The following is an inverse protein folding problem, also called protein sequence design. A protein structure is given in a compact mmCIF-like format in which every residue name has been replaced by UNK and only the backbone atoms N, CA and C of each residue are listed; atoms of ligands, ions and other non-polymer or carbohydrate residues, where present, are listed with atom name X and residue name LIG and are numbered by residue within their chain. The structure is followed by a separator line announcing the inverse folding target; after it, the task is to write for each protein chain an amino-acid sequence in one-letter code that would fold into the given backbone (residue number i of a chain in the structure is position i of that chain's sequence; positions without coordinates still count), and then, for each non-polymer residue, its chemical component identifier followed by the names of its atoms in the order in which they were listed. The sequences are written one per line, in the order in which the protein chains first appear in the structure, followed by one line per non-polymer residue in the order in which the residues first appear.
data_IF_828269053042
#
_entry.id   IF_828269053042
#
_cell.length_a   1.000
_cell.length_b   1.000
_cell.length_c   1.000
_cell.angle_alpha   90.00
_cell.angle_beta   90.00
_cell.angle_gamma   90.00
#
_symmetry.space_group_name_H-M   'P 1'
#
loop_
_entity.id
_entity.type
_entity.pdbx_description
1 polymer ?
#
# COMPACT_ATOMS: atom_id res chain seq x y z
N UNK A 1 5.48 8.05 28.91
CA UNK A 1 5.83 8.90 27.55
C UNK A 1 5.38 7.59 26.31
N UNK A 2 5.96 6.30 26.53
CA UNK A 2 5.62 5.13 25.33
C UNK A 2 4.70 4.99 25.93
N UNK A 3 3.72 4.72 26.75
CA UNK A 3 1.83 4.60 26.67
C UNK A 3 1.48 5.23 25.62
N UNK A 4 1.35 6.80 26.16
CA UNK A 4 0.38 7.62 25.59
C UNK A 4 1.18 7.59 23.89
N UNK A 5 2.64 7.57 23.47
CA UNK A 5 2.67 7.07 22.21
C UNK A 5 1.72 5.88 21.69
N UNK A 6 1.90 4.98 22.15
CA UNK A 6 1.24 3.41 21.52
C UNK A 6 -0.20 4.07 21.99
N UNK A 7 -0.62 4.42 23.04
CA UNK A 7 -2.38 4.94 22.54
C UNK A 7 -2.60 6.30 21.12
N UNK A 8 -1.91 6.87 21.04
CA UNK A 8 -1.81 7.54 19.60
C UNK A 8 -1.59 6.84 18.38
N UNK A 9 -0.46 5.66 18.76
CA UNK A 9 -0.39 4.94 17.42
C UNK A 9 -1.68 3.60 17.27
N UNK A 10 -2.27 3.38 17.90
CA UNK A 10 -3.08 2.29 17.57
C UNK A 10 -4.47 3.38 17.79
N UNK A 11 -4.90 4.40 18.01
CA UNK A 11 -5.93 5.21 17.70
C UNK A 11 -5.97 5.49 16.12
N UNK A 12 -4.70 5.97 15.33
CA UNK A 12 -4.72 6.56 14.47
C UNK A 12 -4.73 5.20 13.38
N UNK A 13 -4.56 3.67 13.74
CA UNK A 13 -4.66 2.72 12.80
C UNK A 13 -6.39 2.65 13.06
N UNK A 14 -7.34 3.28 14.42
CA UNK A 14 -8.72 2.71 14.40
C UNK A 14 -9.56 3.53 13.44
N UNK A 15 -8.69 5.16 13.31
CA UNK A 15 -9.17 5.92 12.67
C UNK A 15 -8.84 5.59 11.26
N UNK A 16 -7.93 5.19 10.57
CA UNK A 16 -8.05 4.61 9.33
C UNK A 16 -8.95 4.11 9.13
N UNK A 17 -9.02 2.94 9.55
CA UNK A 17 -9.95 1.91 9.30
C UNK A 17 -11.74 2.13 9.23
N UNK A 18 -11.63 3.50 9.87
CA UNK A 18 -13.34 4.06 9.74
C UNK A 18 -13.14 5.05 8.42
N UNK A 19 -12.25 5.17 8.12
CA UNK A 19 -11.90 6.23 6.38
C UNK A 19 -11.53 7.66 7.28
N UNK A 20 -11.59 8.04 8.93
CA UNK A 20 -11.03 9.05 9.07
C UNK A 20 -9.72 9.44 9.08
N UNK A 21 -9.11 9.61 8.29
CA UNK A 21 -7.75 9.74 7.58
C UNK A 21 -7.45 11.10 7.91
N UNK A 22 -7.96 12.33 8.49
CA UNK A 22 -7.14 13.33 8.71
C UNK A 22 -7.04 13.25 10.05
N UNK A 23 -7.61 12.75 11.26
CA UNK A 23 -7.87 12.04 12.42
C UNK A 23 -7.09 11.42 12.46
N UNK A 24 -6.94 10.30 11.80
CA UNK A 24 -5.34 9.49 11.43
C UNK A 24 -3.84 9.66 11.58
N UNK A 25 -3.64 10.35 10.34
CA UNK A 25 -2.85 11.45 10.18
C UNK A 25 -2.37 12.17 11.69
N UNK A 26 -3.03 12.98 12.30
CA UNK A 26 -2.65 13.51 12.71
C UNK A 26 -2.37 12.80 14.30
N UNK A 27 -2.97 11.55 14.61
CA UNK A 27 -2.73 10.73 16.26
C UNK A 27 -1.12 10.05 15.22
N UNK A 28 -0.73 9.54 13.96
CA UNK A 28 0.24 9.21 13.42
C UNK A 28 1.71 10.11 13.79
N UNK A 29 1.31 11.96 13.50
CA UNK A 29 2.26 12.63 13.54
C UNK A 29 2.49 12.58 15.10
N UNK A 30 1.56 12.76 15.71
CA UNK A 30 1.75 12.70 17.39
C UNK A 30 2.56 11.63 17.76
N UNK A 31 1.95 10.00 17.32
CA UNK A 31 3.27 9.17 17.65
C UNK A 31 4.54 9.16 17.44
N UNK A 32 5.15 9.84 16.14
CA UNK A 32 6.18 10.22 15.54
C UNK A 32 7.10 11.44 16.08
N UNK A 33 6.26 12.19 17.29
CA UNK A 33 6.80 13.42 17.76
C UNK A 33 7.29 12.70 19.04
N UNK A 34 6.50 11.55 19.47
CA UNK A 34 6.45 11.27 21.04
C UNK A 34 8.19 10.31 20.88
N UNK A 35 7.96 9.60 19.53
CA UNK A 35 9.02 8.59 19.32
C UNK A 35 9.84 8.63 18.02
N UNK A 36 10.58 9.70 17.90
CA UNK A 36 11.54 9.95 16.73
C UNK A 36 12.51 8.83 16.47
N UNK A 37 12.33 8.07 17.01
CA UNK A 37 13.06 6.80 17.02
C UNK A 37 12.79 5.81 15.62
N UNK A 38 10.72 5.97 15.96
CA UNK A 38 10.27 5.23 15.26
C UNK A 38 10.00 6.12 13.99
N UNK A 39 10.24 6.86 13.59
CA UNK A 39 9.78 7.56 12.48
C UNK A 39 10.13 7.15 11.32
N UNK A 40 11.22 6.28 11.04
CA UNK A 40 11.26 5.94 9.84
C UNK A 40 10.70 4.69 9.79
N UNK A 41 10.20 3.71 10.81
CA UNK A 41 9.47 2.34 10.67
C UNK A 41 7.85 3.13 10.34
N UNK A 42 7.27 4.25 10.04
CA UNK A 42 6.05 4.30 10.11
C UNK A 42 5.33 4.40 8.48
N UNK A 43 5.36 3.29 8.09
CA UNK A 43 4.43 3.08 6.81
C UNK A 43 3.34 3.27 6.59
N UNK A 44 2.94 2.97 7.53
CA UNK A 44 1.23 3.23 8.10
C UNK A 44 0.96 4.33 7.77
N UNK A 45 1.57 5.20 8.37
CA UNK A 45 1.33 6.93 8.24
C UNK A 45 1.55 7.73 6.63
N UNK A 46 2.54 6.57 6.22
CA UNK A 46 2.99 7.32 4.67
C UNK A 46 1.53 6.64 3.85
N UNK A 47 0.84 5.75 3.94
CA UNK A 47 -0.45 5.51 3.04
C UNK A 47 -1.39 5.80 4.01
N UNK A 48 -1.80 6.47 5.08
CA UNK A 48 -2.70 7.51 5.50
C UNK A 48 -2.41 8.94 4.88
N UNK A 49 -1.08 9.45 4.49
CA UNK A 49 -0.91 10.39 3.61
C UNK A 49 -1.49 10.61 2.50
N UNK A 50 -1.46 9.86 1.80
CA UNK A 50 -1.96 9.14 0.26
C UNK A 50 -3.63 9.28 0.51
N UNK A 51 -4.27 8.83 1.14
CA UNK A 51 -5.79 8.92 1.69
C UNK A 51 -6.11 10.07 1.70
N UNK A 52 -5.23 10.68 2.85
CA UNK A 52 -5.69 12.48 3.49
C UNK A 52 -5.41 13.35 2.22
N UNK A 53 -4.62 13.31 0.77
CA UNK A 53 -4.47 13.91 0.03
C UNK A 53 -2.74 14.51 -0.05
N UNK A 54 -2.14 14.20 1.47
CA UNK A 54 -1.47 15.27 1.78
C UNK A 54 -0.43 14.37 0.92
N UNK A 55 -0.34 14.06 -0.19
CA UNK A 55 0.50 13.43 -1.47
C UNK A 55 2.61 13.76 -1.14
N UNK A 56 2.44 14.98 -0.58
CA UNK A 56 4.27 15.08 -1.01
C UNK A 56 4.76 14.49 0.43
N UNK A 57 3.97 14.54 1.54
CA UNK A 57 4.53 13.84 3.14
C UNK A 57 4.60 12.55 3.04
N UNK A 58 3.36 11.96 2.18
CA UNK A 58 3.08 10.78 1.89
C UNK A 58 4.75 10.11 1.29
N UNK A 59 4.99 11.01 -0.08
CA UNK A 59 6.31 10.74 -0.75
C UNK A 59 7.72 10.39 0.26
N UNK A 60 7.60 11.61 1.07
CA UNK A 60 8.86 12.33 1.88
C UNK A 60 8.87 10.82 2.71
N UNK A 61 7.78 10.48 3.42
CA UNK A 61 7.37 9.10 4.17
C UNK A 61 8.29 7.94 3.90
N UNK A 62 8.01 7.42 2.38
CA UNK A 62 8.39 6.49 1.91
C UNK A 62 10.25 6.50 1.66
N UNK A 63 10.33 7.76 1.01
CA UNK A 63 11.72 7.90 1.03
C UNK A 63 12.81 7.87 2.53
N UNK A 64 12.09 8.22 3.39
CA UNK A 64 12.61 8.07 4.75
C UNK A 64 12.40 6.44 5.07
N UNK A 65 11.28 5.67 4.88
CA UNK A 65 10.85 3.95 5.66
C UNK A 65 12.23 3.01 4.18
N UNK A 66 12.25 3.64 3.19
CA UNK A 66 13.63 3.39 2.46
C UNK A 66 14.99 3.26 3.24
N UNK A 67 15.55 4.05 4.36
CA UNK A 67 16.86 4.19 4.75
C UNK A 67 16.12 3.17 5.95
N UNK A 68 15.28 2.53 6.29
CA UNK A 68 15.29 1.54 7.12
C UNK A 68 15.14 -0.02 7.13
N UNK A 69 13.90 0.20 5.41
CA UNK A 69 13.92 -1.11 5.28
C UNK A 69 13.66 -0.89 3.51
N UNK A 70 14.80 -1.88 2.98
CA UNK A 70 15.08 -1.17 0.89
C UNK A 70 14.55 -2.60 -0.16
N UNK A 71 14.09 -2.95 0.69
CA UNK A 71 13.81 -4.48 0.13
C UNK A 71 12.27 -4.92 -0.13
N UNK A 72 11.50 -3.48 0.45
CA UNK A 72 10.10 -3.53 0.04
C UNK A 72 9.59 -2.92 -1.33
N UNK A 73 8.94 -3.78 -1.44
CA UNK A 73 8.39 -3.48 -2.67
C UNK A 73 6.57 -2.73 -2.64
N UNK A 74 6.17 -2.65 -1.71
CA UNK A 74 5.38 -2.03 -1.48
C UNK A 74 5.73 0.03 -0.96
N UNK A 75 7.09 -0.27 -0.26
CA UNK A 75 7.25 0.92 -0.03
C UNK A 75 7.20 2.10 -1.51
N UNK A 76 8.12 1.41 -2.39
CA UNK A 76 8.07 2.20 -3.92
C UNK A 76 6.75 2.11 -4.58
N UNK A 77 6.38 1.07 -4.31
CA UNK A 77 4.71 1.46 -5.01
C UNK A 77 4.32 2.51 -4.55
N UNK A 78 4.19 2.89 -2.83
CA UNK A 78 3.04 3.60 -2.32
C UNK A 78 3.66 5.12 -2.47
N UNK A 79 5.06 4.87 -2.69
CA UNK A 79 6.04 6.31 -2.72
C UNK A 79 5.48 6.89 -4.56
N UNK A 80 5.36 5.80 -5.39
CA UNK A 80 5.16 5.85 -6.55
C UNK A 80 3.48 6.27 -6.21
N UNK A 81 2.36 5.74 -6.28
CA UNK A 81 1.05 6.32 -5.97
C UNK A 81 0.97 7.61 -5.05
N UNK A 82 1.77 7.82 -4.43
CA UNK A 82 1.50 9.88 -3.66
C UNK A 82 2.06 10.30 -4.79
N UNK A 83 3.47 10.18 -5.65
CA UNK A 83 3.99 11.33 -6.70
C UNK A 83 2.98 11.10 -7.70
N UNK A 84 2.36 10.61 -8.17
CA UNK A 84 1.24 9.98 -9.27
C UNK A 84 0.72 11.88 -9.57
N UNK A 85 -0.29 12.10 -7.97
CA UNK A 85 -1.08 13.15 -8.54
C UNK A 85 -0.35 14.34 -8.19
N UNK A 86 0.80 14.51 -7.90
CA UNK A 86 2.13 15.50 -8.15
C UNK A 86 2.51 15.66 -9.25
N UNK A 87 2.80 14.66 -9.97
CA UNK A 87 4.05 14.71 -11.32
C UNK A 87 3.47 13.74 -12.19
N UNK A 88 2.44 13.37 -12.45
CA UNK A 88 1.77 12.41 -13.22
C UNK A 88 3.03 11.21 -13.44
N UNK A 89 2.26 10.13 -13.73
CA UNK A 89 2.62 8.43 -13.91
C UNK A 89 4.19 7.95 -14.64
N UNK A 90 4.67 8.94 -15.66
CA UNK A 90 5.43 8.73 -16.28
C UNK A 90 6.93 8.92 -15.02
N UNK A 91 6.69 10.69 -14.39
CA UNK A 91 7.71 11.18 -13.79
C UNK A 91 7.70 10.16 -12.14
N UNK A 92 6.26 9.87 -12.22
CA UNK A 92 6.71 9.09 -10.91
C UNK A 92 7.33 7.68 -11.01
N UNK A 93 7.06 7.42 -12.12
CA UNK A 93 7.59 5.59 -12.52
C UNK A 93 9.56 6.18 -12.50
N UNK A 94 9.93 7.19 -12.87
CA UNK A 94 11.18 7.77 -12.75
C UNK A 94 11.69 7.66 -11.85
N UNK A 95 11.23 7.80 -10.70
CA UNK A 95 11.31 8.09 -9.21
C UNK A 95 11.08 6.70 -8.07
N UNK A 96 10.94 5.78 -8.86
CA UNK A 96 10.92 4.27 -8.37
C UNK A 96 11.75 4.32 -7.29
N UNK A 97 11.74 4.07 -5.91
CA UNK A 97 13.19 3.43 -5.07
C UNK A 97 13.58 2.46 -5.51
N UNK A 98 14.24 2.43 -5.61
CA UNK A 98 15.42 1.03 -5.93
C UNK A 98 15.12 -0.05 -4.85
N UNK A 99 14.44 -1.43 -5.85
CA UNK A 99 14.47 -2.43 -5.09
C UNK A 99 15.22 -3.89 -5.48
N UNK A 100 16.16 -4.59 -4.61
CA UNK A 100 16.97 -5.46 -5.03
C UNK A 100 16.51 -6.75 -4.79
N UNK A 101 15.69 -7.08 -3.97
CA UNK A 101 14.71 -8.64 -3.84
C UNK A 101 13.96 -8.47 -2.73
N UNK A 102 12.80 -8.80 -2.98
CA UNK A 102 11.49 -9.13 -2.32
C UNK A 102 10.97 -10.53 -2.59
N UNK A 103 11.42 -11.40 -1.34
CA UNK A 103 11.21 -12.71 -1.59
C UNK A 103 9.84 -13.28 -1.59
N UNK A 104 9.12 -12.24 -0.81
CA UNK A 104 7.61 -12.62 -1.53
C UNK A 104 7.04 -12.72 -2.71
N UNK A 105 6.58 -13.54 -2.61
CA UNK A 105 5.56 -14.10 -4.24
C UNK A 105 4.46 -12.77 -4.35
N UNK A 106 3.93 -12.06 -5.38
CA UNK A 106 4.56 -11.90 -6.68
C UNK A 106 5.16 -10.32 -6.67
N UNK A 107 6.03 -10.06 -5.15
CA UNK A 107 6.16 -8.73 -5.30
C UNK A 107 7.33 -8.17 -6.06
N UNK A 108 8.23 -8.88 -6.84
CA UNK A 108 8.85 -8.57 -8.05
C UNK A 108 8.38 -8.37 -9.09
N UNK A 109 7.28 -9.07 -9.40
CA UNK A 109 6.64 -8.85 -11.00
C UNK A 109 5.13 -7.57 -10.56
N UNK A 110 5.10 -7.24 -9.25
CA UNK A 110 4.08 -5.92 -9.06
C UNK A 110 5.21 -4.92 -9.13
N UNK A 111 6.10 -4.93 -8.91
CA UNK A 111 7.81 -3.60 -9.10
C UNK A 111 7.79 -3.83 -10.68
N UNK A 112 7.43 -4.84 -11.17
CA UNK A 112 8.02 -4.63 -12.77
C UNK A 112 6.76 -4.13 -13.36
N UNK A 113 5.47 -4.48 -12.92
CA UNK A 113 4.73 -3.82 -13.39
C UNK A 113 4.52 -2.43 -13.07
N UNK A 114 4.61 -2.16 -11.94
CA UNK A 114 5.40 -0.54 -11.93
C UNK A 114 6.16 0.13 -12.76
N UNK A 115 7.03 -0.42 -13.08
CA UNK A 115 8.25 0.09 -13.60
C UNK A 115 7.39 -0.02 -15.50
N UNK A 116 6.74 -0.48 -16.02
CA UNK A 116 6.14 -0.72 -17.10
C UNK A 116 6.53 -1.48 -17.78
N UNK A 117 7.45 -3.02 -17.21
CA UNK A 117 7.93 -3.62 -17.99
C UNK A 117 6.83 -4.93 -17.78
N UNK A 118 6.07 -4.64 -17.08
CA UNK A 118 5.34 -6.05 -16.84
C UNK A 118 3.49 -5.98 -16.78
N UNK A 119 2.62 -6.85 -17.09
CA UNK A 119 1.55 -6.56 -17.23
C UNK A 119 0.29 -7.33 -15.83
N UNK A 120 -0.46 -6.76 -15.92
CA UNK A 120 -1.80 -7.31 -14.60
C UNK A 120 -1.82 -9.08 -14.62
N UNK A 121 -1.91 -9.33 -16.21
CA UNK A 121 -1.73 -10.49 -16.24
C UNK A 121 -0.45 -11.62 -15.80
N UNK A 122 0.50 -10.89 -16.13
CA UNK A 122 2.08 -11.62 -15.42
C UNK A 122 2.31 -11.24 -14.19
N UNK A 123 1.61 -10.65 -13.76
CA UNK A 123 1.58 -10.73 -12.30
C UNK A 123 0.62 -11.75 -11.36
N UNK A 124 -0.54 -11.86 -11.80
CA UNK A 124 -1.73 -12.84 -11.30
C UNK A 124 -0.99 -14.50 -12.33
N UNK A 125 -0.42 -14.57 -13.26
CA UNK A 125 0.54 -15.32 -13.24
C UNK A 125 1.64 -16.51 -12.06
N UNK A 126 2.12 -14.93 -11.87
CA UNK A 126 3.41 -15.28 -10.88
C UNK A 126 2.75 -15.55 -9.83
N UNK A 127 1.52 -15.01 -9.37
CA UNK A 127 1.14 -15.48 -8.39
C UNK A 127 0.75 -17.27 -7.88
N UNK A 128 0.53 -17.80 -8.91
CA UNK A 128 0.05 -18.94 -9.47
C UNK A 128 1.34 -20.22 -9.27
N UNK A 129 2.26 -19.56 -9.82
CA UNK A 129 3.80 -20.32 -9.62
C UNK A 129 3.75 -21.08 -8.36
N UNK A 130 4.97 -22.17 -8.82
CA UNK A 130 5.34 -23.20 -7.78
C UNK A 130 4.70 -24.10 -6.75
N UNK A 131 3.26 -23.91 -7.27
CA UNK A 131 2.56 -24.93 -7.01
C UNK A 131 2.11 -24.20 -5.11
N UNK A 132 1.32 -23.15 -5.08
CA UNK A 132 1.47 -22.29 -3.32
C UNK A 132 0.10 -23.44 -2.66
N UNK A 133 0.31 -23.74 -1.22
CA UNK A 133 -1.28 -23.93 -0.72
C UNK A 133 -2.34 -22.93 -1.36
N UNK A 134 -3.76 -23.39 -1.04
CA UNK A 134 -4.82 -22.65 -0.93
C UNK A 134 -4.99 -21.34 -0.30
N UNK A 135 -4.25 -21.02 0.91
CA UNK A 135 -4.00 -20.40 1.95
C UNK A 135 -2.73 -19.37 1.73
N UNK A 136 -2.07 -19.58 0.87
CA UNK A 136 -0.58 -18.84 0.29
C UNK A 136 -1.32 -18.29 -1.00
N UNK A 137 -1.84 -18.73 -1.79
CA UNK A 137 -2.10 -18.03 -2.77
C UNK A 137 -3.28 -17.45 -3.02
N UNK A 138 -4.18 -17.63 -1.88
CA UNK A 138 -5.00 -16.86 -1.25
C UNK A 138 -4.47 -14.96 -1.21
N UNK A 139 -3.39 -15.16 -0.18
CA UNK A 139 -2.50 -14.31 0.29
C UNK A 139 -1.81 -13.52 -0.98
N UNK A 140 -1.26 -14.49 -1.60
CA UNK A 140 -0.46 -13.94 -2.93
C UNK A 140 -1.55 -13.10 -4.02
N UNK A 141 -2.81 -13.24 -4.46
CA UNK A 141 -4.08 -12.99 -5.25
C UNK A 141 -4.68 -11.96 -4.65
N UNK A 142 -4.30 -11.56 -3.15
CA UNK A 142 -4.96 -10.59 -2.16
C UNK A 142 -4.11 -9.24 -2.94
N UNK A 143 -2.47 -9.71 -2.49
CA UNK A 143 -1.56 -8.03 -3.02
C UNK A 143 -1.54 -8.14 -4.58
N UNK A 144 -1.76 -9.34 -4.71
CA UNK A 144 -2.31 -9.10 -6.68
C UNK A 144 -3.06 -7.99 -7.46
N UNK A 145 -3.86 -8.56 -6.73
CA UNK A 145 -5.14 -8.11 -6.87
C UNK A 145 -5.28 -6.37 -6.18
N UNK A 146 -4.79 -6.49 -4.75
CA UNK A 146 -4.57 -4.89 -4.68
C UNK A 146 -3.67 -3.77 -4.98
N UNK A 147 -2.28 -4.13 -5.40
CA UNK A 147 -1.38 -3.44 -6.62
C UNK A 147 -1.50 -3.27 -7.63
N UNK A 148 -2.61 -3.99 -8.64
CA UNK A 148 -3.18 -4.16 -9.85
C UNK A 148 -4.20 -3.20 -9.95
N UNK A 149 -4.88 -3.25 -8.85
CA UNK A 149 -6.19 -2.31 -8.80
C UNK A 149 -5.43 -0.76 -8.42
N UNK A 150 -4.43 -0.67 -7.81
CA UNK A 150 -3.85 0.88 -7.15
C UNK A 150 -3.40 1.62 -8.31
N UNK A 151 -2.52 0.58 -9.29
CA UNK A 151 -1.91 0.94 -10.62
C UNK A 151 -2.77 1.19 -11.72
N UNK A 152 -3.85 0.51 -12.05
CA UNK A 152 -4.77 0.96 -12.81
C UNK A 152 -5.81 2.18 -13.21
N UNK A 153 -5.87 2.24 -11.30
CA UNK A 153 -6.44 3.81 -10.96
C UNK A 153 -5.51 4.82 -11.31
N UNK A 154 -4.17 4.84 -10.98
CA UNK A 154 -3.45 5.60 -11.47
C UNK A 154 -3.06 5.99 -12.71
N UNK A 155 -3.39 4.83 -13.49
CA UNK A 155 -3.57 5.35 -14.69
C UNK A 155 -4.30 5.59 -15.79
N UNK A 156 -5.66 6.10 -14.77
CA UNK A 156 -7.32 6.04 -15.20
C UNK A 156 -8.22 5.01 -15.84
N UNK A 157 -7.86 3.94 -15.38
CA UNK A 157 -8.36 2.57 -15.92
C UNK A 157 -9.52 2.17 -14.71
N UNK A 158 -10.23 3.49 -14.48
CA UNK A 158 -11.52 2.99 -13.58
C UNK A 158 -12.37 1.52 -13.27
N UNK A 159 -12.48 0.95 -14.70
CA UNK A 159 -13.38 -0.03 -14.16
C UNK A 159 -12.28 -1.02 -13.98
N UNK A 160 -11.17 -1.39 -14.20
CA UNK A 160 -10.17 -2.45 -14.06
C UNK A 160 -9.77 -2.14 -12.94
N UNK A 161 -9.41 -0.93 -12.11
CA UNK A 161 -8.94 -0.64 -10.70
C UNK A 161 -10.45 -1.08 -9.96
N UNK A 162 -11.47 -0.73 -10.16
CA UNK A 162 -13.16 -1.06 -9.41
C UNK A 162 -12.67 -2.61 -9.60
N UNK A 163 -12.76 -3.02 -10.31
CA UNK A 163 -12.53 -4.87 -10.77
C UNK A 163 -11.93 -5.46 -9.37
N UNK A 164 -10.41 -5.18 -9.41
CA UNK A 164 -9.31 -5.95 -9.07
C UNK A 164 -9.54 -5.45 -7.47
N UNK A 165 -9.42 -4.13 -7.38
CA UNK A 165 -9.96 -3.77 -5.60
C UNK A 165 -11.22 -3.97 -4.91
N UNK A 166 -12.28 -4.49 -5.35
CA UNK A 166 -13.50 -5.41 -5.09
C UNK A 166 -13.22 -6.51 -4.85
N UNK A 167 -12.15 -7.43 -5.94
CA UNK A 167 -11.59 -8.70 -5.66
C UNK A 167 -11.01 -8.56 -4.46
N UNK A 168 -10.23 -7.74 -4.29
CA UNK A 168 -8.93 -8.06 -3.21
C UNK A 168 -9.66 -7.38 -2.10
N UNK A 169 -10.68 -7.05 -1.25
CA UNK A 169 -11.22 -6.86 -0.72
C UNK A 169 -12.65 -7.78 -0.16
N UNK A 170 -13.14 -8.56 -1.72
CA UNK A 170 -14.65 -9.32 -0.90
C UNK A 170 -13.74 -10.83 -0.86
N UNK A 171 -12.84 -10.96 -1.85
CA UNK A 171 -12.63 -12.42 -2.17
C UNK A 171 -11.55 -13.22 -0.85
N UNK A 172 -10.74 -12.74 -0.28
CA UNK A 172 -9.75 -13.08 0.43
C UNK A 172 -9.76 -12.18 1.81
N UNK A 173 -11.05 -11.67 2.61
CA UNK A 173 -11.13 -11.06 3.89
C UNK A 173 -10.40 -12.22 4.81
N UNK A 174 -11.32 -13.39 4.40
CA UNK A 174 -11.10 -14.44 5.57
C UNK A 174 -9.80 -15.63 5.35
N UNK A 175 -8.83 -14.71 4.81
CA UNK A 175 -7.02 -15.48 4.68
C UNK A 175 -6.68 -15.18 6.05
N UNK A 176 -5.79 -16.08 6.25
CA UNK A 176 -5.38 -15.88 7.86
C UNK A 176 -4.30 -15.25 7.70
N UNK A 177 -3.58 -15.47 6.73
CA UNK A 177 -1.92 -14.77 6.35
C UNK A 177 -1.75 -13.44 6.39
N UNK A 178 -2.76 -12.84 6.06
CA UNK A 178 -2.46 -11.38 5.65
C UNK A 178 -2.41 -10.64 6.65
N UNK A 179 -1.63 -9.20 6.33
CA UNK A 179 -1.62 -8.53 6.91
C UNK A 179 -2.70 -7.71 7.21
N UNK A 180 -3.34 -7.66 8.55
CA UNK A 180 -4.80 -7.35 8.50
C UNK A 180 -4.83 -5.65 8.08
N UNK A 181 -4.28 -4.94 8.22
CA UNK A 181 -3.96 -3.29 8.21
C UNK A 181 -3.98 -2.80 6.56
N UNK A 182 -3.11 -4.17 5.84
CA UNK A 182 -3.39 -3.94 4.10
C UNK A 182 -4.90 -4.85 4.05
N UNK A 183 -5.18 -5.52 4.56
CA UNK A 183 -6.74 -5.47 4.27
C UNK A 183 -7.73 -4.75 4.43
N UNK A 184 -7.49 -3.87 5.33
CA UNK A 184 -8.12 -2.62 5.93
C UNK A 184 -7.91 -1.37 4.69
N UNK A 185 -6.75 -1.23 4.07
CA UNK A 185 -6.50 -0.74 2.94
C UNK A 185 -7.49 -1.07 2.09
N UNK A 186 -6.96 -2.46 1.78
CA UNK A 186 -8.28 -2.54 -0.01
C UNK A 186 -9.62 -2.55 0.33
N UNK A 187 -10.09 -2.66 1.82
CA UNK A 187 -11.41 -2.65 2.13
C UNK A 187 -11.69 -0.70 2.49
N UNK A 188 -11.08 0.06 3.04
CA UNK A 188 -11.35 1.79 2.63
C UNK A 188 -11.41 2.11 1.49
N UNK A 189 -10.37 1.43 0.55
CA UNK A 189 -10.31 1.88 -0.69
C UNK A 189 -11.39 1.29 -1.68
N UNK A 190 -12.20 0.09 -1.67
CA UNK A 190 -13.18 -0.32 -1.63
C UNK A 190 -14.35 0.10 -1.92
N UNK A 191 -14.63 0.62 -0.54
CA UNK A 191 -15.57 1.71 0.06
C UNK A 191 -15.90 3.24 -0.79
N UNK A 192 -14.49 3.76 -1.01
CA UNK A 192 -14.23 4.92 -1.63
C UNK A 192 -14.86 4.68 -3.35
N UNK A 193 -14.25 3.43 -3.58
CA UNK A 193 -14.71 2.89 -5.52
C UNK A 193 -16.36 2.93 -5.09
N UNK A 194 -17.06 2.23 -4.84
CA UNK A 194 -18.62 2.01 -3.97
C UNK A 194 -19.32 3.08 -4.18
N UNK A 195 -18.26 4.27 -3.60
CA UNK A 195 -19.76 5.55 -3.53
C UNK A 195 -19.48 6.39 -4.52
N UNK A 196 -18.57 6.42 -5.23
CA UNK A 196 -18.23 7.26 -6.53
C UNK A 196 -19.06 6.26 -8.39
#
# INVERSE_FOLDING_TARGET
DGELALAYYLRGRERFRLSKFDGSLADFDRYVKLRPDRKSQQWERGITCYYAGEFQKGADQFELYQTYHDSDVENSVWRFLCMTPLVGVEKAREKLLPIKNDPRVPMMTIFAMYRGEKTSEDVIAAAREGEPTNEELAGRLFYSHLYIGLYEESLGHDKSAREHILKACDDYRETKSLNRYMWDVARVHAERLRKN
#
